data_IF_584985051263
#
_entry.id   IF_584985051263
#
_cell.length_a   1.000
_cell.length_b   1.000
_cell.length_c   1.000
_cell.angle_alpha   90.00
_cell.angle_beta   90.00
_cell.angle_gamma   90.00
#
_symmetry.space_group_name_H-M   'P 1'
#
loop_
_entity.id
_entity.type
_entity.pdbx_description
1 polymer ?
#
# COMPACT_ATOMS: atom_id res chain seq x y z
N UNK A 1 -34.11 6.09 -16.85
CA UNK A 1 -33.76 5.34 -16.18
C UNK A 1 -32.89 5.71 -14.72
N UNK A 2 -32.82 4.95 -13.77
CA UNK A 2 -31.86 5.38 -12.54
C UNK A 2 -30.28 5.13 -12.57
N UNK A 3 -29.50 5.86 -12.26
CA UNK A 3 -28.16 5.78 -11.88
C UNK A 3 -27.54 4.06 -12.06
N UNK A 4 -28.47 3.63 -11.09
CA UNK A 4 -27.95 2.47 -10.52
C UNK A 4 -28.24 1.54 -11.35
N UNK A 5 -29.53 1.77 -11.95
CA UNK A 5 -30.21 0.33 -13.21
C UNK A 5 -28.53 0.91 -14.72
N UNK A 6 -28.64 2.10 -15.03
CA UNK A 6 -27.59 2.33 -16.23
C UNK A 6 -26.32 1.56 -15.48
N UNK A 7 -25.30 1.74 -14.44
CA UNK A 7 -24.52 1.05 -13.90
C UNK A 7 -24.71 -0.47 -13.98
N UNK A 8 -25.53 -1.23 -13.57
CA UNK A 8 -25.64 -2.76 -13.69
C UNK A 8 -25.96 -3.27 -15.42
N UNK A 9 -26.36 -2.69 -16.11
CA UNK A 9 -26.09 -2.77 -17.67
C UNK A 9 -24.84 -2.71 -17.95
N UNK A 10 -24.52 -1.32 -17.68
CA UNK A 10 -23.08 -1.32 -18.13
C UNK A 10 -22.25 -2.16 -17.62
N UNK A 11 -22.08 -3.25 -16.58
CA UNK A 11 -21.75 -4.29 -16.08
C UNK A 11 -22.20 -5.32 -16.51
N UNK A 12 -23.35 -6.16 -16.65
CA UNK A 12 -23.63 -6.61 -17.60
C UNK A 12 -22.87 -7.16 -19.45
N UNK A 13 -22.56 -5.45 -19.87
CA UNK A 13 -22.34 -5.50 -21.00
C UNK A 13 -20.69 -5.75 -20.66
N UNK A 14 -19.99 -5.04 -19.74
CA UNK A 14 -18.64 -5.43 -19.63
C UNK A 14 -18.42 -6.89 -19.43
N UNK A 15 -19.11 -7.72 -18.58
CA UNK A 15 -19.33 -9.12 -18.59
C UNK A 15 -19.05 -10.31 -19.90
N UNK A 16 -20.34 -9.69 -20.63
CA UNK A 16 -20.75 -10.68 -21.78
C UNK A 16 -19.83 -10.12 -23.23
N UNK A 17 -18.63 -9.30 -23.00
CA UNK A 17 -18.07 -8.96 -23.99
C UNK A 17 -16.77 -9.37 -23.40
N UNK A 18 -16.19 -10.53 -24.76
CA UNK A 18 -15.44 -11.39 -24.72
C UNK A 18 -14.10 -10.54 -24.27
N UNK A 19 -13.18 -10.69 -23.47
CA UNK A 19 -12.07 -9.38 -22.88
C UNK A 19 -11.11 -10.92 -22.41
N UNK A 20 -9.65 -10.47 -22.47
CA UNK A 20 -8.40 -11.29 -22.11
C UNK A 20 -8.42 -10.15 -20.87
N UNK A 21 -8.75 -9.17 -20.22
CA UNK A 21 -8.50 -7.95 -19.58
C UNK A 21 -9.99 -7.51 -18.56
N UNK A 22 -10.30 -7.79 -17.63
CA UNK A 22 -11.49 -7.19 -16.95
C UNK A 22 -11.01 -5.92 -16.11
N UNK A 23 -11.33 -4.37 -16.40
CA UNK A 23 -10.98 -3.41 -15.67
C UNK A 23 -12.54 -3.34 -15.12
N UNK A 24 -12.79 -3.29 -13.44
CA UNK A 24 -13.82 -2.71 -12.54
C UNK A 24 -13.62 -2.01 -11.89
N UNK A 25 -14.71 -1.31 -11.84
CA UNK A 25 -14.93 0.29 -10.29
C UNK A 25 -16.08 -0.20 -9.62
N UNK A 26 -15.65 -0.17 -8.77
CA UNK A 26 -16.46 -0.03 -7.39
C UNK A 26 -17.80 -1.22 -8.13
N UNK A 27 -17.47 -2.52 -8.61
CA UNK A 27 -18.53 -3.60 -8.96
C UNK A 27 -19.77 -3.33 -8.24
N UNK A 28 -19.41 -3.86 -6.88
CA UNK A 28 -20.64 -4.33 -6.00
C UNK A 28 -21.28 -3.15 -5.50
N UNK A 29 -21.22 -1.97 -5.96
CA UNK A 29 -22.09 -0.55 -5.78
C UNK A 29 -23.59 -1.23 -6.43
N UNK A 30 -24.15 -0.82 -5.87
CA UNK A 30 -25.73 -0.89 -5.96
C UNK A 30 -26.24 -2.30 -6.46
N UNK A 31 -25.75 -3.19 -5.94
CA UNK A 31 -25.84 -4.32 -6.35
C UNK A 31 -26.62 -5.48 -4.81
N UNK A 32 -27.67 -6.19 -5.26
CA UNK A 32 -28.10 -6.57 -4.25
C UNK A 32 -27.37 -8.07 -4.00
N UNK A 33 -27.49 -8.61 -3.17
CA UNK A 33 -26.89 -9.62 -2.08
C UNK A 33 -26.66 -10.46 -2.92
N UNK A 34 -27.69 -11.22 -3.96
CA UNK A 34 -27.98 -12.48 -4.97
C UNK A 34 -27.03 -11.89 -6.38
N UNK A 35 -27.26 -10.67 -6.62
CA UNK A 35 -26.69 -10.32 -7.87
C UNK A 35 -25.01 -10.09 -7.63
N UNK A 36 -24.81 -9.61 -6.41
CA UNK A 36 -22.83 -9.74 -5.81
C UNK A 36 -22.58 -11.50 -5.55
N UNK A 37 -23.36 -12.27 -5.09
CA UNK A 37 -22.93 -13.50 -5.22
C UNK A 37 -22.71 -14.30 -6.63
N UNK A 38 -23.68 -14.02 -7.50
CA UNK A 38 -23.37 -14.39 -8.77
C UNK A 38 -22.04 -13.72 -9.60
N UNK A 39 -22.21 -11.96 -9.25
CA UNK A 39 -20.89 -11.55 -9.47
C UNK A 39 -19.51 -12.27 -8.99
N UNK A 40 -19.04 -12.26 -7.86
CA UNK A 40 -18.14 -13.02 -6.84
C UNK A 40 -18.36 -14.58 -7.77
N UNK A 41 -19.15 -15.61 -8.23
CA UNK A 41 -18.41 -16.93 -8.62
C UNK A 41 -18.37 -16.51 -10.29
N UNK A 42 -18.76 -15.26 -10.98
CA UNK A 42 -18.31 -15.14 -12.15
C UNK A 42 -17.01 -15.18 -12.38
N UNK A 43 -16.54 -14.10 -11.19
CA UNK A 43 -15.17 -13.59 -11.27
C UNK A 43 -14.33 -14.59 -11.06
N UNK A 44 -14.60 -15.21 -10.27
CA UNK A 44 -13.81 -16.27 -9.43
C UNK A 44 -13.52 -17.45 -10.87
N UNK A 45 -14.62 -17.78 -11.77
CA UNK A 45 -14.29 -18.26 -12.65
C UNK A 45 -13.63 -17.99 -13.98
N UNK A 46 -13.71 -16.23 -14.09
CA UNK A 46 -12.92 -15.71 -15.28
C UNK A 46 -11.92 -16.14 -15.55
N UNK A 47 -11.49 -16.48 -16.56
CA UNK A 47 -9.80 -16.97 -17.43
C UNK A 47 -8.76 -15.95 -17.42
N UNK A 48 -9.56 -14.76 -17.54
CA UNK A 48 -8.48 -13.71 -18.21
C UNK A 48 -7.84 -12.76 -16.94
N UNK A 49 -7.07 -11.68 -17.12
CA UNK A 49 -6.72 -10.89 -15.90
C UNK A 49 -7.95 -9.88 -15.19
N UNK A 50 -8.34 -9.70 -13.75
CA UNK A 50 -8.87 -8.93 -13.63
C UNK A 50 -8.29 -7.60 -12.59
N UNK A 51 -8.46 -6.38 -13.07
CA UNK A 51 -7.78 -5.09 -12.41
C UNK A 51 -9.20 -4.61 -11.98
N UNK A 52 -9.35 -4.56 -9.87
CA UNK A 52 -10.91 -3.97 -9.67
C UNK A 52 -10.04 -3.17 -8.58
N UNK A 53 -10.89 -2.03 -8.73
CA UNK A 53 -10.70 -1.03 -7.46
C UNK A 53 -12.22 -1.43 -6.51
N UNK A 54 -12.29 -1.36 -5.60
CA UNK A 54 -13.58 -1.94 -4.68
C UNK A 54 -12.88 -1.61 -3.04
N UNK A 55 -13.79 -0.87 -2.18
CA UNK A 55 -13.92 -0.91 -0.52
C UNK A 55 -14.36 -1.66 -0.06
N UNK A 56 -15.13 -2.79 -0.71
CA UNK A 56 -16.32 -3.92 -0.19
C UNK A 56 -15.09 -5.31 0.10
N UNK A 57 -14.84 -5.09 1.81
CA UNK A 57 -13.79 -6.13 2.13
C UNK A 57 -14.44 -7.61 2.09
N UNK A 58 -15.43 -7.79 1.99
CA UNK A 58 -15.92 -9.62 1.93
C UNK A 58 -15.66 -9.91 0.58
N UNK A 59 -16.11 -9.34 -0.35
CA UNK A 59 -16.18 -9.57 -1.86
C UNK A 59 -14.41 -10.04 -2.14
N UNK A 60 -13.13 -8.57 -1.50
CA UNK A 60 -12.20 -8.93 -1.98
C UNK A 60 -11.76 -10.57 -1.41
N UNK A 61 -12.17 -10.43 0.01
CA UNK A 61 -11.84 -11.44 0.40
C UNK A 61 -11.95 -12.87 -0.16
N UNK A 62 -13.06 -12.61 -1.09
CA UNK A 62 -13.41 -14.24 -1.51
C UNK A 62 -12.52 -13.95 -2.92
N UNK A 63 -12.81 -13.06 -3.82
CA UNK A 63 -12.36 -13.12 -5.47
C UNK A 63 -10.88 -12.43 -5.51
N UNK A 64 -10.37 -11.65 -4.83
CA UNK A 64 -9.06 -11.29 -4.88
C UNK A 64 -7.92 -12.28 -4.91
N UNK A 65 -6.84 -12.72 -5.57
CA UNK A 65 -5.58 -13.68 -5.45
C UNK A 65 -4.54 -12.61 -4.96
N UNK A 66 -4.62 -11.25 -5.33
CA UNK A 66 -3.29 -10.56 -4.89
C UNK A 66 -4.13 -8.77 -5.15
N UNK A 67 -3.28 -8.34 -3.84
CA UNK A 67 -3.95 -6.73 -3.78
C UNK A 67 -2.62 -6.44 -3.57
N UNK A 68 -2.92 -5.08 -4.55
CA UNK A 68 -2.06 -3.66 -4.74
C UNK A 68 -2.29 -2.67 -3.93
N UNK A 69 -1.97 -2.17 -3.16
CA UNK A 69 -2.08 -1.19 -2.16
C UNK A 69 -0.67 0.34 -2.80
N UNK A 70 -1.44 1.33 -3.04
CA UNK A 70 -0.88 2.78 -3.09
C UNK A 70 -0.96 3.71 -2.21
N UNK A 71 0.54 3.62 -1.63
CA UNK A 71 0.97 4.26 -0.26
C UNK A 71 2.03 5.55 -0.10
N UNK A 72 1.33 6.26 0.14
CA UNK A 72 2.53 7.36 -0.35
C UNK A 72 3.32 7.50 -1.57
N UNK A 73 3.07 7.74 -2.66
CA UNK A 73 3.23 7.07 -3.86
C UNK A 73 3.94 5.96 -4.30
N UNK A 74 4.15 5.19 -3.74
CA UNK A 74 4.62 3.49 -3.90
C UNK A 74 3.39 2.52 -4.00
N UNK A 75 3.92 1.98 -5.14
CA UNK A 75 3.16 0.15 -4.82
C UNK A 75 3.37 -0.57 -4.10
N UNK A 76 2.75 -1.43 -3.42
CA UNK A 76 3.16 -2.44 -2.78
C UNK A 76 1.76 -3.69 -2.87
N UNK A 77 2.39 -4.54 -3.54
CA UNK A 77 1.84 -5.94 -3.60
C UNK A 77 1.77 -7.17 -2.80
N UNK A 78 0.68 -7.53 -2.48
CA UNK A 78 0.64 -8.78 -1.47
C UNK A 78 -0.22 -9.88 -2.32
N UNK A 79 0.16 -11.04 -1.88
CA UNK A 79 -0.50 -12.19 -2.33
C UNK A 79 -1.35 -12.48 -1.90
N UNK A 80 -2.50 -13.18 -1.94
CA UNK A 80 -3.93 -13.75 -1.70
C UNK A 80 -4.95 -13.01 -1.38
N UNK A 81 -6.16 -13.25 -0.49
CA UNK A 81 -7.17 -12.36 -0.24
C UNK A 81 -7.04 -10.95 0.71
N UNK A 82 -8.12 -10.88 0.90
CA UNK A 82 -7.78 -8.97 2.31
C UNK A 82 -7.57 -9.69 3.28
N UNK A 83 -7.81 -10.56 3.98
CA UNK A 83 -7.49 -11.20 5.23
C UNK A 83 -5.83 -11.37 5.28
N UNK A 84 -5.23 -11.83 4.31
CA UNK A 84 -3.78 -12.60 3.81
C UNK A 84 -3.25 -10.76 3.93
N UNK A 85 -3.63 -9.77 3.23
CA UNK A 85 -3.37 -8.35 3.07
C UNK A 85 -3.22 -7.87 4.26
N UNK A 86 -3.93 -7.98 5.10
CA UNK A 86 -4.55 -6.89 6.60
C UNK A 86 -3.18 -8.03 7.68
N UNK A 87 -2.69 -8.97 7.31
CA UNK A 87 -1.34 -9.42 8.27
C UNK A 87 -0.19 -9.30 7.43
N UNK A 88 -0.08 -9.24 6.31
CA UNK A 88 1.49 -8.96 5.68
C UNK A 88 1.48 -7.76 5.66
N UNK A 89 0.45 -6.47 5.68
CA UNK A 89 0.50 -5.11 5.69
C UNK A 89 1.00 -4.58 7.86
N UNK A 90 0.00 -5.17 8.31
CA UNK A 90 0.70 -5.30 9.83
C UNK A 90 2.17 -5.78 9.75
N UNK A 91 2.29 -6.54 9.58
CA UNK A 91 3.77 -7.25 9.51
C UNK A 91 5.53 -6.00 8.73
N UNK A 92 4.71 -5.37 7.22
CA UNK A 92 5.22 -5.00 6.51
C UNK A 92 5.22 -3.35 7.93
N UNK A 93 4.34 -3.15 8.34
CA UNK A 93 4.10 -1.63 9.22
C UNK A 93 5.24 -1.74 10.46
N UNK A 94 5.44 -3.03 11.26
CA UNK A 94 5.95 -3.50 12.31
C UNK A 94 7.47 -3.46 11.99
N UNK A 95 7.88 -4.00 10.71
CA UNK A 95 9.27 -3.95 10.76
C UNK A 95 9.82 -2.38 9.90
N UNK A 96 8.96 -1.58 9.78
CA UNK A 96 9.06 0.13 9.20
C UNK A 96 9.45 0.50 10.53
N UNK A 97 8.21 0.38 11.25
CA UNK A 97 8.31 0.60 13.00
C UNK A 97 9.77 0.13 14.03
N UNK A 98 10.02 -1.00 13.51
CA UNK A 98 11.20 -1.47 14.42
C UNK A 98 12.67 -0.94 13.74
N UNK A 99 12.78 -0.91 12.46
CA UNK A 99 14.06 0.18 11.66
C UNK A 99 13.57 1.26 11.80
N UNK A 100 12.90 2.21 12.16
CA UNK A 100 12.81 3.46 12.41
C UNK A 100 13.16 3.83 13.76
N UNK A 101 12.59 2.68 14.82
CA UNK A 101 13.25 2.99 16.21
C UNK A 101 15.04 2.40 16.01
N UNK A 102 15.30 1.65 15.94
CA UNK A 102 16.80 1.34 15.50
C UNK A 102 17.48 2.85 14.92
N UNK A 103 17.01 3.12 13.84
CA UNK A 103 17.65 4.04 13.28
C UNK A 103 17.50 5.29 14.31
N UNK A 104 16.57 5.77 14.58
CA UNK A 104 16.69 6.87 15.88
C UNK A 104 17.44 6.36 17.08
N UNK A 105 17.59 5.79 17.55
CA UNK A 105 18.68 5.31 18.45
C UNK A 105 19.79 5.07 18.56
N UNK A 106 20.12 4.49 16.90
CA UNK A 106 21.84 4.75 16.12
C UNK A 106 22.47 6.16 16.63
N UNK A 107 20.92 7.42 15.56
CA UNK A 107 21.33 8.53 15.46
C UNK A 107 21.58 9.41 16.82
N UNK A 108 20.56 9.08 17.45
CA UNK A 108 21.22 9.31 19.36
C UNK A 108 22.39 9.40 19.59
N UNK A 109 22.98 7.95 19.72
CA UNK A 109 24.55 7.48 20.18
C UNK A 109 25.19 8.60 19.49
N UNK A 110 25.35 8.60 18.15
CA UNK A 110 26.25 9.02 17.26
C UNK A 110 26.00 10.97 17.62
N UNK A 111 24.73 11.32 17.92
CA UNK A 111 24.64 12.76 18.38
C UNK A 111 25.26 13.39 19.64
N UNK A 112 25.11 12.03 20.53
CA UNK A 112 25.68 12.32 21.54
C UNK A 112 27.67 12.41 21.52
N UNK A 113 27.77 11.50 20.90
CA UNK A 113 29.12 11.26 20.25
C UNK A 113 29.65 12.54 19.97
N UNK A 114 29.17 13.09 19.04
CA UNK A 114 29.61 14.50 18.27
C UNK A 114 29.64 15.43 19.85
N UNK A 115 28.72 15.55 20.26
CA UNK A 115 28.51 16.84 21.51
C UNK A 115 29.64 16.47 22.35
N UNK A 116 30.36 14.97 22.59
CA UNK A 116 31.15 15.27 23.29
C UNK A 116 32.77 15.80 22.75
N UNK A 117 32.61 15.92 21.77
CA UNK A 117 33.92 17.23 21.98
C UNK A 117 34.63 16.04 20.97
N UNK A 118 34.25 15.01 19.99
CA UNK A 118 35.30 14.36 18.87
C UNK A 118 35.67 15.43 17.96
N UNK A 119 36.95 15.62 18.53
CA UNK A 119 37.91 16.40 17.19
C UNK A 119 38.06 15.66 16.15
N UNK A 120 37.54 15.98 15.10
CA UNK A 120 37.84 15.65 13.18
C UNK A 120 38.99 15.87 13.17
N UNK A 121 40.01 14.92 13.32
CA UNK A 121 41.43 14.91 13.26
C UNK A 121 41.83 13.70 12.05
N UNK A 122 41.20 12.82 11.56
CA UNK A 122 41.12 11.96 10.61
C UNK A 122 40.29 12.10 9.57
N UNK A 123 40.31 11.40 8.45
CA UNK A 123 39.59 11.00 7.16
C UNK A 123 38.56 10.45 8.08
N UNK A 124 38.86 9.00 8.59
CA UNK A 124 37.40 8.58 9.02
C UNK A 124 36.52 8.96 9.86
N UNK A 125 36.89 10.10 10.50
CA UNK A 125 35.81 10.97 11.49
C UNK A 125 35.00 11.89 10.67
N UNK A 126 35.63 11.89 9.31
CA UNK A 126 35.15 13.25 8.44
C UNK A 126 33.76 12.19 8.15
N UNK A 127 34.34 10.96 7.11
CA UNK A 127 33.63 10.25 6.94
C UNK A 127 32.12 9.83 7.90
N UNK A 128 32.61 9.48 9.17
CA UNK A 128 31.33 9.24 10.17
C UNK A 128 30.36 10.79 10.22
N UNK A 129 31.06 11.52 10.34
CA UNK A 129 30.30 13.26 10.29
C UNK A 129 29.42 13.27 9.20
N UNK A 130 29.90 12.84 8.10
CA UNK A 130 28.66 12.98 6.69
C UNK A 130 28.17 12.08 6.97
N UNK A 131 28.14 10.52 7.39
CA UNK A 131 27.02 9.55 7.36
C UNK A 131 26.16 10.16 8.75
N UNK A 132 26.29 11.33 9.83
CA UNK A 132 25.19 11.61 10.52
C UNK A 132 24.40 12.30 9.93
N UNK A 133 25.20 13.62 8.96
CA UNK A 133 24.34 14.65 8.27
C UNK A 133 23.18 13.95 7.39
N UNK A 134 23.93 12.91 6.75
CA UNK A 134 22.75 12.59 5.59
C UNK A 134 21.89 11.53 6.27
N UNK A 135 21.76 10.86 7.71
CA UNK A 135 20.94 10.20 8.58
C UNK A 135 19.96 11.46 8.98
N UNK A 136 20.09 12.61 8.87
CA UNK A 136 19.52 14.01 10.11
C UNK A 136 18.86 14.29 8.63
N UNK A 137 19.61 14.66 7.95
CA UNK A 137 18.81 14.35 6.02
C UNK A 137 17.35 14.02 5.83
N UNK A 138 17.44 12.95 5.99
CA UNK A 138 16.39 11.67 6.10
C UNK A 138 15.57 12.13 6.84
N UNK A 139 15.70 12.20 7.95
CA UNK A 139 14.95 12.69 8.99
C UNK A 139 13.91 14.29 8.40
N UNK A 140 14.76 15.24 8.03
CA UNK A 140 14.08 16.64 7.76
C UNK A 140 13.00 16.27 6.01
N UNK A 141 13.12 15.56 5.45
CA UNK A 141 12.44 15.27 4.46
C UNK A 141 11.42 14.64 4.51
N UNK A 142 11.60 13.82 5.52
CA UNK A 142 9.85 12.82 6.22
C UNK A 142 9.01 13.67 7.30
N UNK A 143 9.95 14.58 8.34
CA UNK A 143 8.60 15.16 8.79
C UNK A 143 7.96 16.87 7.71
N UNK A 144 8.59 16.89 6.97
CA UNK A 144 8.48 17.75 5.95
C UNK A 144 7.24 17.52 4.96
N UNK A 145 7.06 15.92 4.73
CA UNK A 145 5.92 15.53 3.81
C UNK A 145 5.11 15.50 5.01
N UNK A 146 5.41 15.27 6.10
CA UNK A 146 3.60 14.88 7.16
C UNK A 146 3.11 16.27 7.19
N UNK A 147 3.49 17.16 7.44
CA UNK A 147 3.06 18.57 7.23
C UNK A 147 2.53 19.17 6.45
N UNK A 148 2.43 18.69 5.42
CA UNK A 148 1.71 19.13 3.90
C UNK A 148 1.05 17.88 3.53
N UNK A 149 0.83 17.23 4.38
CA UNK A 149 -0.72 16.29 4.40
C UNK A 149 -1.69 15.93 5.88
N UNK A 150 -1.67 17.06 6.46
CA UNK A 150 -2.57 17.48 7.62
C UNK A 150 -2.95 19.14 6.87
#
# INVERSE_FOLDING_TARGET
MSGGQKKRIALVNALLTPADILVLDEPTNHLDNAMSEWLEEYLIGFRGAILMVTHDRYFLDRVATRIVEVDQGKLYSYPGNYSEFVKLKAERQDMALATERKRKSLLRTELEWLGRGARARSTKQKAHIDRIKAMQEIKDIQEEKKVVLD
#
